data_IF_103371225767
#
_entry.id   IF_103371225767
#
_cell.length_a   1.000
_cell.length_b   1.000
_cell.length_c   1.000
_cell.angle_alpha   90.00
_cell.angle_beta   90.00
_cell.angle_gamma   90.00
#
_symmetry.space_group_name_H-M   'P 1'
#
loop_
_entity.id
_entity.type
_entity.pdbx_description
1 polymer ?
#
# COMPACT_ATOMS: atom_id res chain seq x y z
N UNK A 1 -10.40 -19.99 5.15
CA UNK A 1 -10.58 -19.01 3.83
C UNK A 1 -10.12 -20.38 2.45
N UNK A 2 -10.89 -20.15 1.74
CA UNK A 2 -10.46 -20.85 0.51
C UNK A 2 -9.29 -20.60 -0.49
N UNK A 3 -7.85 -21.21 -0.68
CA UNK A 3 -7.17 -20.91 -1.28
C UNK A 3 -7.47 -20.06 -2.43
N UNK A 4 -8.44 -20.21 -3.42
CA UNK A 4 -8.31 -19.27 -4.37
C UNK A 4 -9.03 -18.05 -3.80
N UNK A 5 -9.55 -17.45 -2.66
CA UNK A 5 -9.78 -16.19 -2.69
C UNK A 5 -8.55 -15.28 -2.05
N UNK A 6 -7.56 -16.32 -1.56
CA UNK A 6 -6.87 -15.55 -1.25
C UNK A 6 -5.78 -14.69 -2.47
N UNK A 7 -5.52 -15.74 -3.52
CA UNK A 7 -5.10 -15.50 -4.69
C UNK A 7 -5.88 -14.39 -5.34
N UNK A 8 -7.30 -14.22 -5.38
CA UNK A 8 -8.04 -13.10 -5.87
C UNK A 8 -7.43 -12.19 -5.27
N UNK A 9 -7.55 -11.50 -3.61
CA UNK A 9 -7.04 -10.82 -3.14
C UNK A 9 -5.58 -10.11 -3.40
N UNK A 10 -5.10 -11.27 -3.66
CA UNK A 10 -3.24 -10.89 -3.96
C UNK A 10 -3.47 -10.61 -5.75
N UNK A 11 -4.08 -10.87 -6.28
CA UNK A 11 -4.13 -10.35 -7.46
C UNK A 11 -4.55 -9.08 -8.05
N UNK A 12 -5.82 -8.75 -7.11
CA UNK A 12 -6.62 -7.16 -6.88
C UNK A 12 -5.50 -6.26 -6.39
N UNK A 13 -4.43 -6.55 -5.63
CA UNK A 13 -3.73 -6.01 -4.97
C UNK A 13 -2.91 -5.49 -5.74
N UNK A 14 -1.95 -6.62 -6.86
CA UNK A 14 -0.69 -6.60 -7.33
C UNK A 14 -1.53 -5.52 -8.52
N UNK A 15 -2.51 -5.96 -8.81
CA UNK A 15 -3.14 -4.47 -10.39
C UNK A 15 -3.60 -3.75 -9.62
N UNK A 16 -3.86 -3.18 -9.21
CA UNK A 16 -4.76 -1.86 -8.61
C UNK A 16 -4.19 -0.88 -7.38
N UNK A 17 -3.61 -1.87 -6.53
CA UNK A 17 -2.11 -1.41 -5.22
C UNK A 17 -3.60 -0.96 -4.04
N UNK A 18 -3.39 0.32 -3.70
CA UNK A 18 -4.36 0.56 -2.18
C UNK A 18 -5.48 1.31 -2.48
N UNK A 19 -5.87 1.64 -3.85
CA UNK A 19 -6.47 2.12 -4.50
C UNK A 19 -7.97 0.95 -5.32
N UNK A 20 -7.56 -0.22 -4.91
CA UNK A 20 -8.40 -1.40 -5.66
C UNK A 20 -9.32 -1.81 -4.35
N UNK A 21 -10.30 -2.84 -4.52
CA UNK A 21 -11.05 -3.65 -3.97
C UNK A 21 -10.21 -4.15 -3.34
N UNK A 22 -10.57 -5.28 -1.97
CA UNK A 22 -10.30 -6.72 -1.71
C UNK A 22 -11.72 -6.81 -0.90
N UNK A 23 -11.57 -8.71 -1.09
CA UNK A 23 -12.19 -9.22 -0.35
C UNK A 23 -12.30 -9.62 1.01
N UNK A 24 -13.65 -8.78 1.73
CA UNK A 24 -13.05 -8.72 3.25
C UNK A 24 -14.07 -10.53 3.38
N UNK A 25 -12.94 -10.86 3.94
CA UNK A 25 -13.42 -12.39 4.51
C UNK A 25 -14.44 -12.52 5.53
N UNK A 26 -14.78 -11.71 6.63
CA UNK A 26 -15.58 -11.37 7.71
C UNK A 26 -17.06 -11.41 7.37
N UNK A 27 -17.31 -10.19 6.35
CA UNK A 27 -18.69 -9.99 5.86
C UNK A 27 -18.70 -10.36 4.44
N UNK A 28 -18.06 -11.43 4.01
CA UNK A 28 -17.72 -11.85 2.64
C UNK A 28 -17.94 -10.68 1.56
N UNK A 29 -17.50 -9.75 1.75
CA UNK A 29 -18.25 -8.62 0.89
C UNK A 29 -16.99 -7.75 -0.18
N UNK A 30 -16.95 -7.12 -1.02
CA UNK A 30 -15.86 -5.93 -1.54
C UNK A 30 -15.90 -4.87 -0.29
N UNK A 31 -14.69 -4.36 -0.16
CA UNK A 31 -14.36 -3.20 0.58
C UNK A 31 -13.23 -2.50 -0.01
N UNK A 32 -12.92 -1.24 0.29
CA UNK A 32 -11.83 -0.53 -0.32
C UNK A 32 -10.86 -0.93 0.19
N UNK A 33 -9.43 -1.05 -0.24
CA UNK A 33 -8.23 -1.69 0.42
C UNK A 33 -7.79 -0.83 1.63
N UNK A 34 -7.97 0.61 1.56
CA UNK A 34 -7.38 1.42 2.55
C UNK A 34 -8.42 1.46 3.60
N UNK A 35 -9.36 1.17 3.06
CA UNK A 35 -10.32 0.76 4.72
C UNK A 35 -10.04 -0.20 5.38
N UNK A 36 -10.10 -1.58 4.40
CA UNK A 36 -9.18 -2.99 5.47
C UNK A 36 -7.84 -2.53 6.00
N UNK A 37 -6.66 -1.58 5.40
CA UNK A 37 -5.87 -1.31 6.13
C UNK A 37 -5.97 -0.34 7.33
N UNK A 38 -7.31 0.65 7.43
CA UNK A 38 -7.38 1.22 8.75
C UNK A 38 -7.82 0.59 9.13
N UNK A 39 -8.72 -0.39 9.32
CA UNK A 39 -9.57 -1.93 10.10
C UNK A 39 -8.39 -2.81 10.73
N UNK A 40 -7.50 -2.67 9.85
CA UNK A 40 -6.12 -3.59 10.41
C UNK A 40 -5.36 -2.85 11.34
N UNK A 41 -5.02 -1.22 11.38
CA UNK A 41 -4.56 -0.49 11.72
C UNK A 41 -5.11 -0.64 13.09
N UNK A 42 -6.47 -0.40 13.56
CA UNK A 42 -7.40 0.09 14.50
C UNK A 42 -7.06 -2.03 15.31
N UNK A 43 -7.08 -2.94 14.60
CA UNK A 43 -7.30 -3.92 15.15
C UNK A 43 -5.97 -4.61 15.74
N UNK A 44 -4.42 -3.85 15.72
CA UNK A 44 -3.22 -3.91 16.10
C UNK A 44 -2.96 -2.83 17.20
N UNK A 45 -3.94 -1.71 16.91
CA UNK A 45 -3.80 -0.59 18.11
C UNK A 45 -2.85 -0.68 19.58
N UNK A 46 -3.72 -1.97 20.29
CA UNK A 46 -3.09 -2.21 21.81
C UNK A 46 -2.45 -2.74 21.94
N UNK A 47 -1.49 -3.62 20.77
CA UNK A 47 0.06 -4.48 21.34
C UNK A 47 0.80 -3.81 20.71
N UNK A 48 0.82 -2.53 19.75
CA UNK A 48 1.89 -1.57 19.13
C UNK A 48 2.98 -1.26 20.22
N UNK A 49 2.61 -0.59 21.46
CA UNK A 49 3.70 -0.10 22.31
C UNK A 49 4.07 -1.08 22.76
N UNK A 50 3.69 -2.28 23.24
CA UNK A 50 4.90 -3.05 23.63
C UNK A 50 5.39 -3.93 22.82
N UNK A 51 5.61 -3.77 21.98
CA UNK A 51 6.50 -4.15 21.02
C UNK A 51 7.16 -3.44 20.11
N UNK A 52 6.64 -2.13 20.75
CA UNK A 52 7.90 -1.16 20.07
C UNK A 52 7.70 -0.86 18.46
N UNK A 53 6.38 -0.44 17.52
CA UNK A 53 6.44 -0.71 16.57
C UNK A 53 5.47 -0.01 16.50
N UNK A 54 4.90 1.26 17.22
CA UNK A 54 4.02 2.38 16.68
C UNK A 54 4.57 3.61 15.54
N UNK A 55 5.39 3.95 15.32
CA UNK A 55 6.01 4.93 14.66
C UNK A 55 5.78 3.75 13.34
N UNK A 56 6.43 2.64 13.47
CA UNK A 56 6.39 2.45 11.92
C UNK A 56 5.15 1.90 11.39
N UNK A 57 4.07 1.81 12.52
CA UNK A 57 2.66 1.44 12.34
C UNK A 57 2.15 2.78 11.93
N UNK A 58 2.08 4.04 12.42
CA UNK A 58 1.83 4.98 12.12
C UNK A 58 2.40 5.68 10.85
N UNK A 59 3.53 4.98 9.96
CA UNK A 59 3.97 5.52 8.68
C UNK A 59 2.60 4.85 7.91
N UNK A 60 2.68 3.99 8.15
CA UNK A 60 1.48 3.72 7.16
C UNK A 60 0.37 4.64 6.62
N UNK A 61 0.06 5.42 8.05
CA UNK A 61 -0.96 6.63 7.55
C UNK A 61 -0.54 7.27 6.57
N UNK A 62 0.93 7.99 6.31
CA UNK A 62 1.28 8.21 5.41
C UNK A 62 2.02 7.85 4.18
N UNK A 63 1.75 6.44 4.19
CA UNK A 63 1.96 5.62 3.22
C UNK A 63 0.43 5.83 2.10
N UNK A 64 -0.55 5.59 2.75
CA UNK A 64 -2.31 5.75 2.60
C UNK A 64 -2.13 6.92 1.82
N UNK A 65 -1.29 8.47 2.41
CA UNK A 65 -1.41 9.82 2.00
C UNK A 65 -1.02 10.36 0.83
N UNK A 66 0.50 9.95 0.91
CA UNK A 66 1.78 9.97 -0.58
C UNK A 66 1.57 8.83 -1.27
N UNK A 67 0.32 7.65 -1.13
CA UNK A 67 0.48 6.63 -2.33
C UNK A 67 1.55 5.97 -2.91
N UNK A 68 1.68 4.83 -3.52
CA UNK A 68 2.78 3.86 -3.47
C UNK A 68 3.91 4.72 -4.35
N UNK A 69 4.71 3.69 -4.37
CA UNK A 69 6.21 3.87 -5.37
C UNK A 69 5.52 3.79 -6.92
N UNK A 70 4.66 2.93 -7.34
CA UNK A 70 4.10 3.18 -8.53
C UNK A 70 3.24 4.11 -8.92
N UNK A 71 2.56 4.81 -8.24
CA UNK A 71 1.61 6.06 -8.41
C UNK A 71 2.42 6.99 -8.43
N UNK A 72 4.13 7.35 -7.63
CA UNK A 72 4.86 7.94 -7.52
C UNK A 72 5.47 8.37 -9.07
N UNK A 73 5.66 6.96 -9.60
CA UNK A 73 6.55 6.77 -10.54
C UNK A 73 5.93 6.93 -12.19
N UNK A 74 4.49 6.62 -11.64
CA UNK A 74 3.44 6.92 -12.85
C UNK A 74 3.01 8.33 -13.26
N UNK A 75 3.11 9.42 -11.99
CA UNK A 75 3.77 10.61 -12.09
C UNK A 75 4.30 11.43 -12.66
N UNK A 76 5.74 11.19 -12.17
CA UNK A 76 7.05 10.91 -12.94
C UNK A 76 6.64 10.98 -14.51
N UNK A 77 6.13 10.00 -15.05
CA UNK A 77 6.07 9.39 -16.51
C UNK A 77 5.31 10.32 -16.97
N UNK A 78 3.65 10.78 -16.23
CA UNK A 78 3.08 11.68 -16.78
C UNK A 78 3.28 12.93 -17.29
N UNK A 79 4.32 13.61 -16.06
CA UNK A 79 4.92 14.91 -16.25
C UNK A 79 5.53 14.95 -17.52
N UNK A 80 7.07 14.05 -17.59
CA UNK A 80 7.62 14.44 -18.52
C UNK A 80 7.27 13.36 -19.56
N UNK A 81 6.96 12.52 -19.64
CA UNK A 81 6.67 11.58 -21.08
C UNK A 81 7.97 10.85 -21.21
N UNK A 82 8.98 10.13 -20.66
CA UNK A 82 10.22 10.13 -20.62
C UNK A 82 10.72 8.82 -19.30
N UNK A 83 10.94 7.68 -19.53
CA UNK A 83 11.19 6.67 -19.07
C UNK A 83 12.52 6.76 -17.99
N UNK A 84 13.54 7.00 -18.54
CA UNK A 84 15.06 7.67 -18.23
C UNK A 84 14.73 8.82 -16.91
N UNK A 85 13.38 9.95 -16.79
CA UNK A 85 13.10 10.38 -15.64
C UNK A 85 12.71 9.42 -14.60
N UNK A 86 11.99 8.58 -14.73
CA UNK A 86 11.25 7.40 -14.06
C UNK A 86 12.87 6.83 -12.99
N UNK A 87 13.77 6.24 -13.92
CA UNK A 87 14.58 5.28 -13.45
C UNK A 87 15.63 6.19 -12.54
N UNK A 88 15.77 7.58 -13.09
CA UNK A 88 16.31 8.60 -12.59
C UNK A 88 16.10 9.22 -10.98
N UNK A 89 14.71 9.25 -11.11
CA UNK A 89 13.24 9.03 -9.98
C UNK A 89 14.15 7.87 -8.63
N UNK A 90 13.75 6.51 -9.65
CA UNK A 90 14.07 5.72 -8.76
C UNK A 90 15.80 5.77 -7.86
N UNK A 91 16.73 5.77 -8.88
CA UNK A 91 17.87 6.52 -8.20
C UNK A 91 17.94 7.48 -6.86
N UNK A 92 17.47 8.13 -6.93
CA UNK A 92 17.22 9.05 -6.07
C UNK A 92 16.31 9.14 -4.96
N UNK A 93 15.55 8.16 -5.36
CA UNK A 93 14.64 7.63 -3.81
C UNK A 93 15.58 6.75 -3.19
N UNK A 94 16.16 5.74 -3.50
CA UNK A 94 17.33 4.86 -3.46
C UNK A 94 18.17 5.17 -2.23
N UNK A 95 18.85 5.91 -2.92
CA UNK A 95 19.70 7.29 -2.35
C UNK A 95 19.60 7.67 -0.85
N UNK A 96 18.64 8.66 -1.00
CA UNK A 96 18.08 9.26 0.43
C UNK A 96 17.43 7.97 1.73
N UNK A 97 17.10 6.67 1.04
CA UNK A 97 16.38 6.02 2.18
C UNK A 97 18.03 5.01 2.83
N UNK A 98 19.39 5.76 2.34
CA UNK A 98 20.70 4.92 3.53
C UNK A 98 21.11 5.99 3.65
#
# INVERSE_FOLDING_TARGET
>A
YRSSLIKENKWRAARYGIDGQLIDFGTEEEKPARQLILELLDFVDDVVDELGSRHEVEYVLKMLEMGTGADRQLAVFHQTGDLTKVVDYILSETTHGL
#
